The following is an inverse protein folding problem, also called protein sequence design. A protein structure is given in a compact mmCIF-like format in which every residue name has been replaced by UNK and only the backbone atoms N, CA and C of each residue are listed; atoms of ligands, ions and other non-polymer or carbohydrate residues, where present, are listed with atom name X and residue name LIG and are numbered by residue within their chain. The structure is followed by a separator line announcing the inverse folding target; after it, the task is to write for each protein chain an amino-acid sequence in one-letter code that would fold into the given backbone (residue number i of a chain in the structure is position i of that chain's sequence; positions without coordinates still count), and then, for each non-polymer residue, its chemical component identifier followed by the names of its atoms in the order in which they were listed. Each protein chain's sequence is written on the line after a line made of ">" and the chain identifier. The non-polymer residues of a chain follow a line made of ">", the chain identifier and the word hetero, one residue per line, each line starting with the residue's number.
data_IF_068525080966
#
_entry.id   IF_068525080966
#
_cell.length_a   1.000
_cell.length_b   1.000
_cell.length_c   1.000
_cell.angle_alpha   90.00
_cell.angle_beta   90.00
_cell.angle_gamma   90.00
#
_symmetry.space_group_name_H-M   'P 1'
#
loop_
_entity.id
_entity.type
_entity.pdbx_description
1 polymer ?
#
# COMPACT_ATOMS: atom_id res chain seq x y z
N UNK A 1 6.05 -0.13 -38.64
CA UNK A 1 5.13 -0.67 -37.82
C UNK A 1 5.22 0.05 -36.42
N UNK A 2 4.22 1.03 -36.50
CA UNK A 2 4.06 2.37 -35.45
C UNK A 2 3.22 1.48 -34.05
N UNK A 3 3.65 1.16 -32.93
CA UNK A 3 2.72 0.69 -32.42
C UNK A 3 1.83 1.97 -31.92
N UNK A 4 1.03 1.83 -31.63
CA UNK A 4 -0.56 3.03 -31.34
C UNK A 4 -0.24 3.37 -29.88
N UNK A 5 0.24 5.07 -29.89
CA UNK A 5 0.70 5.94 -29.05
C UNK A 5 -0.07 5.83 -28.01
N UNK A 6 -1.58 5.41 -28.18
CA UNK A 6 -2.72 5.45 -27.14
C UNK A 6 -2.54 4.33 -25.99
N UNK A 7 -1.75 2.91 -26.62
CA UNK A 7 -1.29 1.82 -25.14
C UNK A 7 -0.67 2.13 -24.46
N UNK A 8 0.07 3.09 -24.61
CA UNK A 8 1.85 3.33 -23.82
C UNK A 8 0.77 4.42 -23.02
N UNK A 9 0.12 5.48 -23.06
CA UNK A 9 -0.49 6.47 -22.59
C UNK A 9 -1.07 5.71 -21.50
N UNK A 10 -2.23 4.72 -21.88
CA UNK A 10 -2.91 3.85 -20.95
C UNK A 10 -2.67 2.80 -19.98
N UNK A 11 -1.15 2.37 -20.50
CA UNK A 11 -0.39 1.50 -19.62
C UNK A 11 0.92 3.17 -18.34
N UNK A 12 0.96 3.76 -18.40
CA UNK A 12 1.43 4.58 -17.89
C UNK A 12 0.69 5.33 -16.93
N UNK A 13 -0.73 5.30 -17.22
CA UNK A 13 -2.05 5.86 -16.21
C UNK A 13 -2.15 5.18 -15.32
N UNK A 14 -2.00 3.46 -15.95
CA UNK A 14 -2.20 2.26 -14.85
C UNK A 14 -1.01 2.25 -13.47
N UNK A 15 -0.29 2.43 -14.24
CA UNK A 15 1.43 2.53 -13.70
C UNK A 15 0.89 3.69 -12.33
N UNK A 16 1.01 4.92 -12.70
CA UNK A 16 0.16 5.78 -12.55
C UNK A 16 -0.90 5.37 -11.05
N UNK A 17 -2.39 5.00 -11.54
CA UNK A 17 -3.02 5.28 -10.89
C UNK A 17 -2.78 4.02 -9.38
N UNK A 18 -2.05 2.77 -10.05
CA UNK A 18 -1.64 1.45 -8.87
C UNK A 18 -0.71 2.17 -8.31
N UNK A 19 0.42 3.35 -8.35
CA UNK A 19 1.38 3.71 -7.37
C UNK A 19 0.56 4.35 -6.84
N UNK A 20 -0.32 5.41 -6.84
CA UNK A 20 -1.17 6.12 -5.91
C UNK A 20 -2.57 5.86 -5.40
N UNK A 21 -2.70 4.34 -5.57
CA UNK A 21 -3.50 3.82 -4.91
C UNK A 21 -3.10 3.30 -3.35
N UNK A 22 -1.38 2.87 -4.07
CA UNK A 22 -0.94 2.09 -2.41
C UNK A 22 -0.56 3.23 -1.55
N UNK A 23 -0.24 4.55 -2.26
CA UNK A 23 0.00 5.75 -1.33
C UNK A 23 -1.29 6.04 -0.46
N UNK A 24 -2.47 6.15 -1.14
CA UNK A 24 -3.88 6.52 -0.67
C UNK A 24 -3.96 5.29 0.47
N UNK A 25 -4.00 4.05 0.21
CA UNK A 25 -3.73 2.61 0.94
C UNK A 25 -2.56 2.91 2.46
N UNK A 26 -1.52 3.39 2.14
CA UNK A 26 -0.65 3.35 3.01
C UNK A 26 -0.82 4.51 4.29
N UNK A 27 -0.81 5.51 3.19
CA UNK A 27 -0.95 6.73 4.78
C UNK A 27 -2.51 7.03 4.91
N UNK A 28 -3.14 6.93 4.02
CA UNK A 28 -5.18 7.40 4.04
C UNK A 28 -5.74 6.26 5.14
N UNK A 29 -5.73 5.18 4.72
CA UNK A 29 -6.22 3.88 5.32
C UNK A 29 -5.06 3.62 6.61
N UNK A 30 -3.68 3.70 6.89
CA UNK A 30 -2.97 3.46 7.56
C UNK A 30 -3.32 4.58 8.76
N UNK A 31 -3.20 5.77 8.24
CA UNK A 31 -3.64 7.22 9.69
C UNK A 31 -4.81 6.68 9.95
N UNK A 32 -5.59 6.20 9.41
CA UNK A 32 -6.89 6.18 9.52
C UNK A 32 -7.41 4.80 10.60
N UNK A 33 -6.55 3.86 10.12
CA UNK A 33 -6.59 3.05 10.91
C UNK A 33 -6.06 3.17 12.66
N UNK A 34 -4.59 3.92 13.06
CA UNK A 34 -3.72 3.80 13.51
C UNK A 34 -5.57 5.15 14.71
N UNK A 35 -5.75 6.35 14.38
CA UNK A 35 -7.03 7.11 14.76
C UNK A 35 -8.13 6.00 15.40
N UNK A 36 -8.70 5.67 14.37
CA UNK A 36 -9.72 4.48 15.10
C UNK A 36 -9.33 3.68 16.70
N UNK A 37 -8.15 3.10 16.31
CA UNK A 37 -7.81 2.10 16.95
C UNK A 37 -7.28 2.85 18.63
N UNK A 38 -6.15 3.67 18.30
CA UNK A 38 -5.39 3.79 19.24
C UNK A 38 -4.16 5.42 19.62
N UNK A 39 -5.39 6.00 18.75
CA UNK A 39 -5.01 7.52 17.81
C UNK A 39 -6.18 8.18 19.12
N UNK A 40 -7.46 8.06 19.42
CA UNK A 40 -8.23 8.97 20.18
C UNK A 40 -8.89 8.24 20.79
N UNK A 41 -8.86 7.33 21.07
CA UNK A 41 -9.39 6.55 22.39
C UNK A 41 -8.56 6.15 23.58
N UNK A 42 -9.34 5.90 25.00
CA UNK A 42 -9.20 5.77 26.43
C UNK A 42 -7.95 4.52 25.86
N UNK A 43 -8.22 3.91 25.30
CA UNK A 43 -7.03 3.00 25.03
C UNK A 43 -5.81 3.23 24.66
N UNK A 44 -5.47 4.34 23.55
CA UNK A 44 -4.52 5.55 23.38
C UNK A 44 -3.33 5.54 24.80
N UNK A 45 -3.54 5.95 25.78
CA UNK A 45 -2.75 5.57 26.60
C UNK A 45 -2.23 4.59 27.32
N UNK A 46 -3.54 3.52 27.63
CA UNK A 46 -3.18 2.34 28.13
C UNK A 46 -2.02 1.18 27.31
N UNK A 47 -2.75 1.47 26.10
CA UNK A 47 -1.66 0.29 24.99
C UNK A 47 -0.36 0.75 24.76
N UNK A 48 1.20 0.88 24.87
CA UNK A 48 2.16 1.17 24.57
C UNK A 48 3.06 0.37 23.90
N UNK A 49 4.42 1.10 23.62
CA UNK A 49 4.90 -0.06 22.64
C UNK A 49 4.46 -0.61 21.51
N UNK A 50 5.36 -1.82 21.28
CA UNK A 50 4.96 -2.78 20.01
C UNK A 50 3.24 -3.30 19.94
N UNK A 51 2.70 -3.44 21.03
CA UNK A 51 1.46 -3.77 21.18
C UNK A 51 0.20 -2.91 20.16
N UNK A 52 0.89 -1.67 20.36
CA UNK A 52 -0.06 -0.68 19.58
C UNK A 52 0.25 -1.20 17.97
N UNK A 53 1.18 -0.95 17.28
CA UNK A 53 2.03 -1.88 16.09
C UNK A 53 0.76 -2.78 15.79
N UNK A 54 1.32 -3.75 16.61
CA UNK A 54 0.10 -4.87 16.53
C UNK A 54 -1.35 -4.63 16.31
N UNK A 55 -2.17 -3.61 16.82
CA UNK A 55 -3.26 -4.06 16.83
C UNK A 55 -3.71 -2.49 16.01
N UNK A 56 -2.35 -1.93 15.19
CA UNK A 56 -2.99 -1.25 14.05
C UNK A 56 -2.72 -1.99 12.88
N UNK A 57 -1.57 -2.84 12.54
CA UNK A 57 -1.56 -3.93 11.85
C UNK A 57 -2.83 -4.30 11.88
N UNK A 58 -3.72 -4.88 12.75
CA UNK A 58 -4.85 -6.25 12.12
C UNK A 58 -5.86 -5.05 12.24
N UNK A 59 -6.08 -3.82 12.33
CA UNK A 59 -7.20 -3.21 12.45
C UNK A 59 -7.25 -2.82 10.24
N UNK A 60 -8.76 -3.13 10.20
CA UNK A 60 -9.41 -3.61 8.81
C UNK A 60 -8.35 -4.15 8.05
N UNK A 61 -7.17 -5.30 8.87
CA UNK A 61 -6.11 -6.05 7.98
C UNK A 61 -5.18 -5.02 7.15
N UNK A 62 -4.86 -4.35 7.79
CA UNK A 62 -4.07 -3.35 7.02
C UNK A 62 -2.78 -3.69 7.11
N UNK A 63 -1.73 -3.97 7.80
CA UNK A 63 -0.28 -4.78 7.72
C UNK A 63 -0.82 -6.11 6.72
N UNK A 64 -1.70 -7.43 7.19
CA UNK A 64 -1.66 -8.00 5.80
C UNK A 64 -2.46 -7.14 4.43
N UNK A 65 -2.65 -6.35 4.43
CA UNK A 65 -3.14 -5.97 3.12
C UNK A 65 -1.39 -5.34 2.40
N UNK A 66 -0.72 -4.96 2.98
CA UNK A 66 0.40 -4.14 3.03
C UNK A 66 1.78 -5.05 2.94
N UNK A 67 1.51 -6.66 3.14
CA UNK A 67 2.09 -7.68 3.24
C UNK A 67 2.00 -7.63 1.69
N UNK A 68 0.82 -8.41 1.17
CA UNK A 68 0.85 -8.39 -0.37
C UNK A 68 0.52 -7.78 -1.01
N UNK A 69 0.45 -6.30 -0.98
CA UNK A 69 0.90 -5.13 -1.85
C UNK A 69 2.67 -4.87 -2.03
N UNK A 70 3.45 -5.58 -0.68
CA UNK A 70 4.78 -5.64 -1.42
C UNK A 70 5.27 -6.82 -1.95
N UNK A 71 4.63 -7.80 -1.36
CA UNK A 71 4.64 -9.23 -2.44
C UNK A 71 4.49 -9.06 -3.99
N UNK A 72 3.31 -8.19 -4.32
CA UNK A 72 3.17 -8.13 -5.72
C UNK A 72 3.92 -6.69 -6.04
N UNK A 73 4.53 -6.12 -5.42
CA UNK A 73 5.72 -5.00 -6.05
C UNK A 73 6.93 -5.74 -6.04
N UNK A 74 7.27 -6.81 -5.55
CA UNK A 74 8.73 -7.14 -6.04
C UNK A 74 8.64 -8.09 -6.79
N UNK A 75 7.50 -8.61 -7.03
CA UNK A 75 7.02 -9.74 -8.28
C UNK A 75 7.10 -8.59 -9.58
N UNK A 76 6.28 -7.80 -9.53
CA UNK A 76 6.12 -6.98 -10.64
C UNK A 76 7.45 -6.23 -11.36
N UNK A 77 8.70 -5.69 -10.13
CA UNK A 77 9.72 -5.47 -9.98
C UNK A 77 10.71 -6.23 -10.92
N UNK A 78 10.91 -7.86 -10.43
CA UNK A 78 11.61 -8.73 -11.01
C UNK A 78 11.12 -9.03 -12.18
N UNK A 79 9.69 -8.53 -12.69
CA UNK A 79 8.96 -8.87 -13.61
C UNK A 79 9.69 -7.72 -15.02
N UNK A 80 9.91 -6.55 -14.72
CA UNK A 80 10.37 -5.41 -14.84
C UNK A 80 12.00 -5.49 -15.32
N UNK A 81 12.87 -5.95 -14.89
CA UNK A 81 13.80 -6.35 -14.95
C UNK A 81 14.19 -7.19 -16.06
N UNK A 82 13.32 -8.24 -15.98
CA UNK A 82 13.72 -9.08 -17.35
C UNK A 82 13.16 -9.06 -18.45
N UNK A 83 12.44 -7.67 -18.82
CA UNK A 83 11.98 -7.14 -20.47
C UNK A 83 13.25 -6.29 -20.78
N UNK A 84 14.08 -5.85 -19.62
CA UNK A 84 14.69 -4.76 -19.85
C UNK A 84 16.28 -5.32 -20.10
N UNK A 85 17.08 -6.51 -20.41
CA UNK A 85 17.71 -7.71 -20.98
C UNK A 85 17.82 -8.25 -22.30
#
# INVERSE_FOLDING_TARGET
>A
MTTPQGKSEAAALAEAAFIGAQFLWLIGVGGFAWILRDGLGPDAVATTGGAVLVRTFWTFYWGPVCLALLVVDVIWWRRRGRLDS
#
